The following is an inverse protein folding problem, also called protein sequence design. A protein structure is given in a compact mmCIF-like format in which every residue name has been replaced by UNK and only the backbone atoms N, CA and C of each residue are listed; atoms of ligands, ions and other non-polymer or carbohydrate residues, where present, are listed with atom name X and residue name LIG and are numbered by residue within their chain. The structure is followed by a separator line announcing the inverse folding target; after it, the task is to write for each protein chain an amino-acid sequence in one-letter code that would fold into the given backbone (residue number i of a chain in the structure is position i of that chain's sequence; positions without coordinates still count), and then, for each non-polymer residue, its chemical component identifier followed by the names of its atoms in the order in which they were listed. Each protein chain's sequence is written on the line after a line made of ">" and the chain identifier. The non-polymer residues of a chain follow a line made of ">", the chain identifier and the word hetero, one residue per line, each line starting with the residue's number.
data_IF_567447194302
#
_entry.id   IF_567447194302
#
_cell.length_a   1.000
_cell.length_b   1.000
_cell.length_c   1.000
_cell.angle_alpha   90.00
_cell.angle_beta   90.00
_cell.angle_gamma   90.00
#
_symmetry.space_group_name_H-M   'P 1'
#
loop_
_entity.id
_entity.type
_entity.pdbx_description
1 polymer ?
#
# COMPACT_ATOMS: atom_id res chain seq x y z
N UNK A 1 -2.14 22.85 4.35
CA UNK A 1 -1.21 22.40 4.47
C UNK A 1 -0.56 23.13 3.43
N UNK A 2 0.05 24.52 3.77
CA UNK A 2 1.02 25.05 2.38
C UNK A 2 2.50 24.06 2.43
N UNK A 3 2.52 23.48 1.12
CA UNK A 3 3.34 22.26 0.69
C UNK A 3 4.53 23.58 0.48
N UNK A 4 5.68 23.77 1.60
CA UNK A 4 7.06 24.68 1.59
C UNK A 4 7.78 23.84 0.53
N UNK A 5 7.32 24.36 -0.96
CA UNK A 5 8.45 23.41 -1.73
C UNK A 5 7.60 23.72 -3.82
N UNK A 6 6.28 24.20 -3.35
CA UNK A 6 5.74 23.76 -4.58
C UNK A 6 5.86 25.28 -5.26
N UNK A 7 6.38 25.45 -6.50
CA UNK A 7 6.28 26.27 -7.38
C UNK A 7 5.58 27.73 -7.30
N UNK A 8 4.24 26.87 -7.00
CA UNK A 8 2.84 27.97 -7.02
C UNK A 8 1.73 27.65 -5.79
N UNK A 9 1.38 28.31 -5.33
CA UNK A 9 0.07 28.00 -4.44
C UNK A 9 -0.79 26.67 -5.31
N UNK A 10 -1.29 25.66 -4.63
CA UNK A 10 -1.67 24.51 -5.25
C UNK A 10 -2.79 23.94 -4.23
N UNK A 11 -4.07 23.58 -4.59
CA UNK A 11 -4.91 22.87 -3.73
C UNK A 11 -5.26 21.67 -4.39
N UNK A 12 -5.02 20.73 -3.06
CA UNK A 12 -5.02 19.17 -2.89
C UNK A 12 -6.07 18.32 -2.67
N UNK A 13 -6.67 17.64 -4.05
CA UNK A 13 -7.78 17.10 -3.41
C UNK A 13 -6.99 15.35 -3.76
N UNK A 14 -7.35 14.97 -2.20
CA UNK A 14 -6.24 13.31 -2.19
C UNK A 14 -7.83 12.31 -1.48
N UNK A 15 -7.84 11.12 -2.08
CA UNK A 15 -9.05 10.34 -1.96
C UNK A 15 -7.98 9.08 -1.37
N UNK A 16 -8.63 8.14 -0.86
CA UNK A 16 -8.43 6.60 -0.85
C UNK A 16 -9.39 5.97 -1.52
N UNK A 17 -8.80 5.49 -2.88
CA UNK A 17 -10.01 4.59 -3.97
C UNK A 17 -9.86 3.47 -3.44
N UNK A 18 -10.94 2.63 -4.20
CA UNK A 18 -10.78 1.07 -4.66
C UNK A 18 -11.08 0.12 -2.90
N UNK A 19 -11.75 0.54 -2.48
CA UNK A 19 -11.64 -0.19 -0.65
C UNK A 19 -12.75 -1.55 -0.89
N UNK A 20 -13.53 -1.63 -2.02
CA UNK A 20 -14.47 -2.82 -2.02
C UNK A 20 -13.43 -4.06 -2.31
N UNK A 21 -12.36 -4.23 -2.59
CA UNK A 21 -11.64 -5.23 -2.85
C UNK A 21 -11.26 -6.30 -1.39
N UNK A 22 -12.47 -7.52 -1.57
CA UNK A 22 -12.24 -8.45 -0.24
C UNK A 22 -10.88 -9.31 -0.29
N UNK A 23 -10.21 -9.23 0.61
CA UNK A 23 -8.95 -10.13 0.94
C UNK A 23 -9.65 -11.43 0.72
N UNK A 24 -9.83 -12.02 -0.18
CA UNK A 24 -10.42 -13.74 -0.37
C UNK A 24 -9.90 -14.81 0.00
N UNK A 25 -9.59 -15.80 0.35
CA UNK A 25 -9.19 -17.50 0.54
C UNK A 25 -8.05 -17.54 -0.67
N UNK A 26 -8.81 -16.86 -1.90
CA UNK A 26 -7.99 -17.31 -3.23
C UNK A 26 -6.63 -16.80 -3.31
N UNK A 27 -6.91 -15.41 -2.48
CA UNK A 27 -5.06 -14.58 -2.67
C UNK A 27 -4.32 -15.28 -1.02
N UNK A 28 -5.21 -15.90 0.05
CA UNK A 28 -4.60 -16.54 1.04
C UNK A 28 -3.91 -17.63 0.61
N UNK A 29 -4.09 -18.85 -0.50
CA UNK A 29 -3.37 -19.99 -0.97
C UNK A 29 -2.75 -18.99 -1.90
N UNK A 30 -2.53 -18.42 -2.46
CA UNK A 30 -1.40 -17.92 -3.82
C UNK A 30 -0.19 -17.36 -2.81
N UNK A 31 -0.38 -16.79 -1.87
CA UNK A 31 0.61 -16.14 -0.76
C UNK A 31 1.16 -17.26 -0.18
N UNK A 32 0.21 -18.42 0.24
CA UNK A 32 0.95 -19.36 1.12
C UNK A 32 2.24 -20.37 -0.14
N UNK A 33 1.53 -20.49 -1.10
CA UNK A 33 2.02 -21.18 -2.73
C UNK A 33 3.28 -20.41 -2.77
N UNK A 34 3.36 -18.71 -2.60
CA UNK A 34 4.05 -18.17 -3.38
C UNK A 34 5.72 -17.97 -2.16
N UNK A 35 5.06 -17.56 -1.21
CA UNK A 35 6.01 -18.07 0.38
C UNK A 35 7.46 -19.66 0.33
N UNK A 36 6.20 -20.49 0.28
CA UNK A 36 6.79 -21.77 -0.14
C UNK A 36 8.02 -22.02 -0.62
N UNK A 37 7.35 -21.22 -2.24
CA UNK A 37 8.01 -21.57 -3.44
C UNK A 37 9.55 -20.80 -3.44
N UNK A 38 9.03 -19.86 -3.25
CA UNK A 38 10.34 -18.63 -3.02
C UNK A 38 10.89 -17.92 -1.83
N UNK A 39 10.26 -18.32 -1.00
CA UNK A 39 11.09 -17.17 0.70
C UNK A 39 10.48 -16.40 0.54
N UNK A 40 10.88 -15.69 1.67
CA UNK A 40 10.13 -14.11 2.59
C UNK A 40 10.90 -13.44 1.68
N UNK A 41 11.98 -13.24 0.74
CA UNK A 41 12.68 -12.08 0.55
C UNK A 41 11.79 -12.06 -0.95
N UNK A 42 10.89 -12.09 -1.91
CA UNK A 42 10.05 -11.58 -2.64
C UNK A 42 9.13 -10.93 -2.09
N UNK A 43 9.12 -9.38 -2.54
CA UNK A 43 7.89 -8.48 -1.72
C UNK A 43 6.86 -8.76 -2.62
N UNK A 44 6.19 -10.08 -2.61
CA UNK A 44 4.87 -11.01 -2.92
C UNK A 44 3.81 -9.77 -2.81
N UNK A 45 3.02 -9.17 -3.69
CA UNK A 45 2.07 -8.12 -3.43
C UNK A 45 0.64 -8.43 -3.37
N UNK A 46 0.57 -9.84 -2.65
CA UNK A 46 -0.40 -10.18 -1.90
C UNK A 46 -0.45 -10.72 -0.40
N UNK A 47 0.16 -9.23 -0.12
CA UNK A 47 0.07 -9.36 1.55
C UNK A 47 -1.28 -9.40 2.07
N UNK A 48 -1.38 -9.86 3.58
CA UNK A 48 -2.61 -9.59 4.59
C UNK A 48 -2.57 -7.73 4.44
N UNK A 49 -3.88 -7.34 4.70
CA UNK A 49 -4.55 -6.25 4.80
C UNK A 49 -3.79 -5.52 5.79
N UNK A 50 -3.50 -5.44 7.12
CA UNK A 50 -2.96 -5.12 7.75
C UNK A 50 -1.27 -4.78 7.30
N UNK A 51 -0.92 -5.53 6.89
CA UNK A 51 0.41 -5.08 6.50
C UNK A 51 0.82 -3.92 5.26
N UNK A 52 -0.54 -4.23 4.24
CA UNK A 52 -0.55 -3.19 3.26
C UNK A 52 -1.64 -1.87 3.89
N UNK A 53 -1.49 -1.44 4.82
CA UNK A 53 -2.38 -0.73 5.66
C UNK A 53 -1.21 0.19 6.44
N UNK A 54 0.11 -0.80 6.68
CA UNK A 54 1.25 -0.12 7.40
C UNK A 54 2.25 0.55 6.14
N UNK A 55 2.27 -0.06 4.81
CA UNK A 55 3.20 -0.13 4.32
C UNK A 55 2.23 1.31 3.07
N UNK A 56 0.89 1.47 3.17
CA UNK A 56 0.41 2.38 2.44
C UNK A 56 0.92 4.02 4.06
N UNK A 57 0.70 3.56 4.83
CA UNK A 57 1.12 4.94 5.46
C UNK A 57 2.84 4.99 5.97
N UNK A 58 3.44 4.09 5.93
CA UNK A 58 4.59 4.38 5.51
C UNK A 58 5.26 5.29 4.67
N UNK A 59 4.54 5.11 3.13
CA UNK A 59 4.98 5.61 2.07
C UNK A 59 4.14 6.84 2.08
N UNK A 60 3.12 7.41 2.46
CA UNK A 60 2.73 8.76 2.89
C UNK A 60 3.23 9.35 3.77
N UNK A 61 3.93 8.82 4.21
CA UNK A 61 4.81 10.07 5.19
C UNK A 61 5.89 10.19 4.35
N UNK A 62 6.40 9.49 3.84
CA UNK A 62 7.65 9.98 3.19
C UNK A 62 7.31 10.96 1.78
N UNK A 63 6.15 10.86 1.07
CA UNK A 63 5.71 11.80 0.18
C UNK A 63 5.41 13.08 0.37
N UNK A 64 4.58 12.84 1.66
CA UNK A 64 4.09 14.46 2.21
C UNK A 64 4.52 15.27 3.20
N UNK A 65 5.70 14.59 3.90
CA UNK A 65 6.81 15.19 4.42
C UNK A 65 7.45 16.40 3.63
#
# INVERSE_FOLDING_TARGET
>A
MHCCGAPRPMVYFVAIIDLLTRYGMRKRTAQTYKTVKHGTSTEVSSVKPEMYGKRLLDFMSQCID
#
